data_IF_771250123831
#
_entry.id   IF_771250123831
#
_cell.length_a   1.000
_cell.length_b   1.000
_cell.length_c   1.000
_cell.angle_alpha   90.00
_cell.angle_beta   90.00
_cell.angle_gamma   90.00
#
_symmetry.space_group_name_H-M   'P 1'
#
loop_
_entity.id
_entity.type
_entity.pdbx_description
1 polymer ?
#
# COMPACT_ATOMS: atom_id res chain seq x y z
N UNK A 1 43.93 16.96 -31.99
CA UNK A 1 41.75 17.18 -32.29
C UNK A 1 40.89 16.33 -32.47
N UNK A 2 40.88 15.00 -33.11
CA UNK A 2 40.31 13.88 -32.82
C UNK A 2 40.26 13.71 -31.47
N UNK A 3 41.38 13.47 -30.87
CA UNK A 3 41.54 12.52 -29.38
C UNK A 3 40.25 13.62 -28.12
N UNK A 4 40.64 14.45 -28.35
CA UNK A 4 40.01 15.46 -27.65
C UNK A 4 38.05 14.81 -27.52
N UNK A 5 38.29 14.57 -28.96
CA UNK A 5 36.00 14.96 -29.26
C UNK A 5 36.05 13.41 -28.58
N UNK A 6 36.74 12.46 -28.68
CA UNK A 6 36.43 11.11 -28.46
C UNK A 6 36.58 11.37 -26.83
N UNK A 7 37.29 11.72 -26.16
CA UNK A 7 37.70 11.56 -25.19
C UNK A 7 36.32 12.49 -24.15
N UNK A 8 36.05 13.50 -24.60
CA UNK A 8 34.90 14.31 -24.41
C UNK A 8 33.39 13.23 -24.72
N UNK A 9 33.03 12.53 -25.68
CA UNK A 9 32.33 11.53 -26.13
C UNK A 9 31.82 10.51 -24.76
N UNK A 10 33.32 10.15 -24.70
CA UNK A 10 33.60 8.82 -23.35
C UNK A 10 32.43 9.74 -22.03
N UNK A 11 33.35 10.97 -21.99
CA UNK A 11 33.14 11.50 -20.35
C UNK A 11 31.99 11.96 -20.17
N UNK A 12 31.52 12.42 -21.41
CA UNK A 12 29.97 12.74 -21.26
C UNK A 12 28.99 11.56 -21.18
N UNK A 13 29.79 10.14 -21.96
CA UNK A 13 28.35 8.90 -21.99
C UNK A 13 28.77 8.17 -20.20
N UNK A 14 30.40 8.53 -19.49
CA UNK A 14 30.13 8.08 -18.46
C UNK A 14 29.49 9.25 -17.47
N UNK A 15 28.71 10.30 -17.75
CA UNK A 15 28.10 10.65 -16.43
C UNK A 15 26.96 10.54 -16.75
N UNK A 16 26.50 10.00 -17.86
CA UNK A 16 25.02 10.00 -18.23
C UNK A 16 24.53 8.41 -16.85
N UNK A 17 25.49 7.57 -17.10
CA UNK A 17 25.48 6.55 -16.22
C UNK A 17 25.45 6.62 -14.74
N UNK A 18 26.02 7.64 -14.48
CA UNK A 18 26.49 8.30 -13.11
C UNK A 18 25.06 8.38 -12.24
N UNK A 19 24.46 7.48 -11.13
CA UNK A 19 23.53 7.83 -10.61
C UNK A 19 23.50 9.39 -10.07
N UNK A 20 22.68 10.00 -10.51
CA UNK A 20 22.40 11.59 -9.93
C UNK A 20 21.58 11.09 -8.91
N UNK A 21 22.16 11.32 -7.24
CA UNK A 21 21.68 11.40 -5.96
C UNK A 21 20.28 11.66 -5.78
N UNK A 22 19.10 11.53 -6.21
CA UNK A 22 17.80 12.09 -6.20
C UNK A 22 17.31 11.37 -4.80
N UNK A 23 17.56 12.61 -4.20
CA UNK A 23 16.92 12.31 -2.43
C UNK A 23 15.37 12.18 -2.84
N UNK A 24 14.89 11.31 -3.22
CA UNK A 24 13.49 10.66 -3.78
C UNK A 24 12.94 9.53 -2.94
N UNK A 25 12.07 9.88 -2.44
CA UNK A 25 11.50 9.81 -1.31
C UNK A 25 10.10 8.98 -2.05
N UNK A 26 10.13 7.46 -1.78
CA UNK A 26 9.06 6.61 -2.10
C UNK A 26 8.56 6.17 -0.99
N UNK A 27 7.06 6.61 -1.66
CA UNK A 27 5.98 6.10 -0.79
C UNK A 27 5.01 4.84 -1.31
N UNK A 28 4.67 4.29 -0.72
CA UNK A 28 3.58 2.77 -1.02
C UNK A 28 2.66 2.77 0.45
N UNK A 29 1.69 2.21 -0.82
CA UNK A 29 0.15 1.91 0.01
C UNK A 29 0.01 0.54 0.21
N UNK A 30 0.39 -0.02 1.30
CA UNK A 30 0.35 -2.15 1.40
C UNK A 30 -1.27 -2.14 2.27
N UNK A 31 -1.55 -3.62 1.96
CA UNK A 31 -2.70 -3.99 2.53
C UNK A 31 -2.83 -3.76 4.01
N UNK A 32 -1.66 -4.40 4.34
CA UNK A 32 -1.39 -4.00 5.92
C UNK A 32 -0.53 -3.14 6.38
N UNK A 33 0.12 -2.63 5.70
CA UNK A 33 1.24 -1.62 6.06
C UNK A 33 1.12 -0.68 5.05
N UNK A 34 1.49 0.52 5.54
CA UNK A 34 1.82 2.05 4.36
C UNK A 34 2.89 2.51 5.09
N UNK A 35 3.55 3.26 3.98
CA UNK A 35 5.32 3.98 4.63
C UNK A 35 5.74 4.56 3.29
N UNK A 36 7.08 4.96 3.91
CA UNK A 36 7.61 5.78 2.87
C UNK A 36 9.40 5.53 3.04
N UNK A 37 10.13 5.83 2.16
CA UNK A 37 11.49 5.17 2.13
C UNK A 37 11.98 6.77 1.76
N UNK A 38 13.57 7.02 2.16
CA UNK A 38 14.12 7.69 1.42
C UNK A 38 15.77 7.70 2.01
N UNK A 39 16.48 8.50 1.44
CA UNK A 39 18.32 8.34 1.82
C UNK A 39 18.17 8.43 3.56
N UNK A 40 17.81 9.05 4.39
CA UNK A 40 18.16 9.41 5.45
C UNK A 40 17.10 8.23 6.35
N UNK A 41 16.38 7.36 5.74
CA UNK A 41 15.47 6.00 6.69
C UNK A 41 14.14 6.01 5.98
N UNK A 42 13.30 4.79 6.34
CA UNK A 42 12.05 4.92 6.63
C UNK A 42 11.15 4.81 7.21
N UNK A 43 9.69 5.65 7.41
CA UNK A 43 8.83 5.21 8.33
C UNK A 43 7.57 3.90 7.74
N UNK A 44 7.38 3.21 8.22
CA UNK A 44 6.06 2.36 8.29
C UNK A 44 5.04 2.32 9.36
N UNK A 45 3.98 2.94 9.23
CA UNK A 45 2.56 2.46 10.15
C UNK A 45 1.80 1.38 10.09
N UNK A 46 1.45 1.13 10.33
CA UNK A 46 0.36 -0.37 10.50
C UNK A 46 -0.62 0.06 10.30
N UNK A 47 -1.81 -0.52 9.17
CA UNK A 47 -2.97 -0.11 8.79
C UNK A 47 -4.29 -0.51 10.27
N UNK A 48 -5.35 0.48 10.40
CA UNK A 48 -5.74 0.16 11.62
C UNK A 48 -6.80 -0.97 11.19
N UNK A 49 -7.31 -1.85 12.07
CA UNK A 49 -7.98 -3.15 11.34
C UNK A 49 -9.25 -2.33 10.73
N UNK A 50 -10.34 -3.26 9.81
CA UNK A 50 -11.25 -2.83 9.43
C UNK A 50 -12.53 -2.54 10.29
N UNK A 51 -13.60 -1.63 10.26
CA UNK A 51 -14.54 -1.82 11.16
C UNK A 51 -15.07 -2.90 11.32
N UNK A 52 -16.19 -3.31 12.50
CA UNK A 52 -17.14 -4.17 12.96
C UNK A 52 -17.54 -4.34 11.65
N UNK A 53 -17.94 -5.44 10.69
CA UNK A 53 -18.94 -5.96 10.39
C UNK A 53 -20.63 -5.81 10.64
N UNK A 54 -20.90 -4.96 10.15
CA UNK A 54 -22.77 -4.81 10.24
C UNK A 54 -23.24 -6.09 10.27
N UNK A 55 -24.06 -6.09 10.89
CA UNK A 55 -25.20 -7.53 11.31
C UNK A 55 -26.75 -6.28 11.67
N UNK A 56 -27.67 -6.97 10.45
CA UNK A 56 -29.12 -6.72 10.45
C UNK A 56 -29.86 -7.78 10.84
N UNK A 57 -30.47 -7.90 12.19
CA UNK A 57 -31.58 -8.48 12.20
C UNK A 57 -33.21 -8.03 12.39
N UNK A 58 -33.79 -9.18 11.83
CA UNK A 58 -35.46 -8.75 11.90
C UNK A 58 -36.11 -9.63 12.76
N UNK A 59 -36.74 -9.30 13.31
CA UNK A 59 -37.56 -9.95 14.36
C UNK A 59 -38.90 -10.78 13.61
N UNK A 60 -39.41 -11.36 13.39
CA UNK A 60 -40.32 -12.16 13.33
C UNK A 60 -41.03 -12.75 14.15
N UNK A 61 -42.18 -13.38 13.99
CA UNK A 61 -43.33 -13.70 15.61
C UNK A 61 -42.90 -15.40 15.85
N UNK A 62 -42.06 -15.88 15.00
CA UNK A 62 -41.69 -17.68 15.24
C UNK A 62 -39.89 -17.99 15.13
N UNK A 63 -39.17 -16.78 14.18
CA UNK A 63 -37.80 -16.78 13.99
C UNK A 63 -37.33 -15.34 14.28
N UNK A 64 -36.34 -15.53 14.59
CA UNK A 64 -35.50 -14.25 14.22
C UNK A 64 -34.08 -14.42 13.30
N UNK A 65 -34.24 -13.21 12.17
CA UNK A 65 -33.34 -13.42 11.16
C UNK A 65 -32.10 -12.86 11.22
N UNK A 66 -30.98 -13.04 10.86
CA UNK A 66 -30.08 -11.97 11.23
C UNK A 66 -29.37 -12.34 9.82
N UNK A 67 -28.30 -11.29 9.15
CA UNK A 67 -27.80 -11.56 7.87
C UNK A 67 -26.35 -10.20 7.82
N UNK A 68 -24.94 -11.11 8.04
CA UNK A 68 -24.16 -10.69 8.17
C UNK A 68 -23.07 -10.95 7.15
N UNK A 69 -21.89 -10.77 7.14
CA UNK A 69 -20.90 -10.91 5.99
C UNK A 69 -20.32 -12.35 5.78
N UNK A 70 -20.61 -12.77 6.44
CA UNK A 70 -20.62 -14.60 6.88
C UNK A 70 -21.68 -15.34 6.44
N UNK A 71 -22.76 -14.47 5.80
CA UNK A 71 -23.89 -15.35 5.46
C UNK A 71 -25.30 -14.94 6.49
N UNK A 72 -26.34 -15.46 6.31
CA UNK A 72 -27.71 -15.76 7.55
C UNK A 72 -27.43 -16.81 7.88
N UNK A 73 -27.80 -16.19 9.31
CA UNK A 73 -28.07 -17.10 10.35
C UNK A 73 -29.70 -16.92 11.08
N UNK A 74 -30.55 -17.96 10.79
CA UNK A 74 -31.94 -17.82 11.09
C UNK A 74 -31.56 -18.59 12.76
N UNK A 75 -32.25 -17.69 13.75
CA UNK A 75 -32.05 -18.19 15.17
C UNK A 75 -33.61 -18.60 15.51
N UNK A 76 -33.79 -19.76 16.07
CA UNK A 76 -35.25 -20.05 16.99
C UNK A 76 -35.18 -19.53 18.40
N UNK A 77 -36.39 -18.34 18.69
CA UNK A 77 -36.82 -17.82 20.01
C UNK A 77 -36.70 -19.48 20.99
N UNK A 78 -35.83 -18.99 22.26
CA UNK A 78 -35.92 -19.83 23.37
C UNK A 78 -37.04 -19.44 23.96
#
# INVERSE_FOLDING_TARGET
MKRFIFAAMAAFGILSLAPLSSWAVTCAKGVYREGCAGPNGAAVVKKPPPPPAQVTCAKGVYREGCVGPNGGAAVRRR
#
